data_IF_080029933877
#
_entry.id   IF_080029933877
#
_cell.length_a   1.000
_cell.length_b   1.000
_cell.length_c   1.000
_cell.angle_alpha   90.00
_cell.angle_beta   90.00
_cell.angle_gamma   90.00
#
_symmetry.space_group_name_H-M   'P 1'
#
loop_
_entity.id
_entity.type
_entity.pdbx_description
1 polymer ?
#
# COMPACT_ATOMS: atom_id res chain seq x y z
N UNK A 1 -2.10 0.49 22.49
CA UNK A 1 -0.76 0.83 21.52
C UNK A 1 0.43 1.45 21.96
N UNK A 2 1.71 1.37 21.65
CA UNK A 2 2.59 2.59 21.94
C UNK A 2 2.32 4.14 21.90
N UNK A 3 2.97 4.87 23.00
CA UNK A 3 2.39 5.99 23.30
C UNK A 3 3.26 6.65 22.38
N UNK A 4 4.75 5.93 21.62
CA UNK A 4 5.32 6.83 20.07
C UNK A 4 4.97 6.11 19.02
N UNK A 5 3.64 5.27 19.02
CA UNK A 5 3.73 4.75 17.46
C UNK A 5 2.08 5.83 16.67
N UNK A 6 2.03 6.43 17.27
CA UNK A 6 0.85 7.56 16.76
C UNK A 6 0.96 8.02 15.29
N UNK A 7 2.84 8.72 15.57
CA UNK A 7 3.10 9.90 14.28
C UNK A 7 3.42 8.51 13.09
N UNK A 8 3.75 7.31 13.40
CA UNK A 8 3.97 6.17 12.43
C UNK A 8 2.61 5.68 12.02
N UNK A 9 1.14 5.43 12.86
CA UNK A 9 0.55 5.13 12.32
C UNK A 9 -0.20 5.82 11.24
N UNK A 10 -0.28 7.11 11.93
CA UNK A 10 -0.80 8.37 10.95
C UNK A 10 -0.06 8.30 9.58
N UNK A 11 1.14 8.29 9.37
CA UNK A 11 1.99 8.24 7.95
C UNK A 11 1.52 6.84 7.63
N UNK A 12 1.56 5.89 7.83
CA UNK A 12 1.10 4.84 7.29
C UNK A 12 -0.33 4.93 6.93
N UNK A 13 -1.07 5.80 7.33
CA UNK A 13 -3.04 5.89 6.87
C UNK A 13 -2.56 6.81 5.65
N UNK A 14 -1.29 8.24 5.69
CA UNK A 14 -1.34 8.65 4.79
C UNK A 14 -0.58 8.06 3.66
N UNK A 15 0.40 7.22 3.53
CA UNK A 15 0.60 6.40 2.52
C UNK A 15 -0.50 5.42 1.73
N UNK A 16 -1.08 5.18 2.39
CA UNK A 16 -2.16 4.16 2.07
C UNK A 16 -3.54 4.88 1.48
N UNK A 17 -3.40 6.03 2.08
CA UNK A 17 -4.69 7.22 1.09
C UNK A 17 -3.92 7.41 -0.41
N UNK A 18 -2.65 8.05 -0.30
CA UNK A 18 -1.46 8.27 -1.10
C UNK A 18 -1.69 7.19 -2.54
N UNK A 19 -1.05 6.17 -1.90
CA UNK A 19 -1.43 4.98 -3.07
C UNK A 19 -2.68 4.18 -3.55
N UNK A 20 -4.02 4.71 -3.06
CA UNK A 20 -5.05 4.91 -3.38
C UNK A 20 -5.66 5.62 -4.28
N UNK A 21 -4.87 6.76 -4.87
CA UNK A 21 -4.53 8.01 -4.92
C UNK A 21 -5.75 8.84 -4.58
N UNK A 22 -6.37 8.93 -3.33
CA UNK A 22 -7.17 9.75 -2.29
C UNK A 22 -6.49 11.02 -2.02
N UNK A 23 -5.69 11.10 -3.03
CA UNK A 23 -5.21 12.43 -2.47
C UNK A 23 -6.38 14.21 -2.29
N UNK A 24 -7.05 13.79 -2.90
CA UNK A 24 -8.40 14.61 -3.42
C UNK A 24 -9.77 14.58 -2.16
N UNK A 25 -10.35 13.74 -2.65
CA UNK A 25 -11.82 13.20 -1.89
C UNK A 25 -12.24 12.10 -1.41
N UNK A 26 -13.14 11.86 -0.71
CA UNK A 26 -13.89 10.97 -0.08
C UNK A 26 -14.22 9.57 -0.96
N UNK A 27 -13.79 9.02 -2.01
CA UNK A 27 -14.00 7.87 -2.36
C UNK A 27 -13.21 6.77 -1.45
N UNK A 28 -14.42 6.06 -1.27
CA UNK A 28 -14.29 4.57 -1.01
C UNK A 28 -13.68 3.65 -2.16
N UNK A 29 -12.43 3.10 -1.72
CA UNK A 29 -11.68 2.83 -3.18
C UNK A 29 -12.87 1.91 -3.82
N UNK A 30 -12.33 1.78 -5.00
CA UNK A 30 -13.25 0.82 -6.03
C UNK A 30 -12.82 -0.44 -5.69
N UNK A 31 -13.82 -1.46 -5.41
CA UNK A 31 -13.37 -3.00 -5.63
C UNK A 31 -12.93 -3.12 -6.62
N UNK A 32 -11.80 -4.19 -6.38
CA UNK A 32 -10.86 -4.66 -7.76
C UNK A 32 -11.90 -5.29 -8.73
N UNK A 33 -11.12 -5.56 -10.45
CA UNK A 33 -11.81 -5.40 -10.92
C UNK A 33 -11.81 -7.24 -11.24
N UNK A 34 -13.42 -7.87 -11.81
CA UNK A 34 -13.11 -9.90 -11.26
C UNK A 34 -11.84 -10.45 -12.09
N UNK A 35 -11.53 -9.55 -13.54
CA UNK A 35 -10.38 -10.23 -14.27
C UNK A 35 -8.83 -9.91 -13.63
N UNK A 36 -8.79 -9.01 -12.55
CA UNK A 36 -7.51 -9.08 -12.14
C UNK A 36 -7.76 -9.86 -10.52
N UNK A 37 -8.83 -10.34 -9.80
CA UNK A 37 -8.45 -11.45 -9.12
C UNK A 37 -8.52 -12.86 -9.68
N UNK A 38 -9.69 -13.30 -10.66
CA UNK A 38 -8.97 -14.28 -11.58
C UNK A 38 -7.73 -14.38 -12.43
N UNK A 39 -6.98 -13.54 -12.80
CA UNK A 39 -5.75 -13.59 -13.07
C UNK A 39 -4.97 -13.72 -11.67
N UNK A 40 -4.93 -13.15 -10.63
CA UNK A 40 -4.14 -13.45 -9.27
C UNK A 40 -4.75 -14.66 -8.39
N UNK A 41 -5.87 -15.34 -8.78
CA UNK A 41 -6.12 -16.18 -8.35
C UNK A 41 -5.81 -17.88 -9.03
N UNK A 42 -5.47 -17.54 -10.46
CA UNK A 42 -4.33 -18.90 -11.17
C UNK A 42 -3.20 -19.19 -10.65
N UNK A 43 -2.71 -17.56 -10.05
CA UNK A 43 -0.81 -17.21 -10.00
C UNK A 43 -0.38 -17.70 -8.24
N UNK A 44 -1.35 -17.48 -7.51
CA UNK A 44 -1.04 -17.87 -5.92
C UNK A 44 -1.79 -18.58 -5.61
N UNK A 45 -1.41 -19.51 -5.06
CA UNK A 45 -1.93 -20.51 -4.07
C UNK A 45 -1.98 -20.21 -2.42
N UNK A 46 -0.99 -19.87 -2.57
CA UNK A 46 -0.60 -19.41 -0.62
C UNK A 46 -0.08 -18.69 -0.74
N UNK A 47 -0.04 -18.11 1.06
CA UNK A 47 0.62 -16.87 1.00
C UNK A 47 2.05 -16.73 1.32
N UNK A 48 2.72 -17.93 0.81
CA UNK A 48 4.13 -17.60 1.03
C UNK A 48 4.99 -17.61 -0.68
N UNK A 49 3.76 -17.72 -1.13
CA UNK A 49 4.24 -17.56 -2.95
C UNK A 49 4.15 -15.65 -2.88
N UNK A 50 2.91 -15.27 -2.19
CA UNK A 50 3.37 -14.00 -2.05
C UNK A 50 4.40 -13.23 -1.44
N UNK A 51 4.27 -13.98 -0.52
CA UNK A 51 6.02 -13.56 -0.27
C UNK A 51 7.51 -13.40 -1.01
N UNK A 52 7.53 -14.02 -1.33
CA UNK A 52 8.73 -14.95 -2.29
C UNK A 52 8.39 -13.92 -3.28
N UNK A 53 7.69 -13.43 -3.95
CA UNK A 53 7.13 -12.39 -5.45
C UNK A 53 7.89 -11.11 -4.61
N UNK A 54 7.55 -10.71 -3.45
CA UNK A 54 7.65 -9.30 -2.80
C UNK A 54 9.68 -9.12 -2.60
N UNK A 55 9.71 -10.05 -2.14
CA UNK A 55 10.95 -10.51 -1.33
C UNK A 55 11.88 -10.47 -2.08
N UNK A 56 12.19 -11.11 -3.51
CA UNK A 56 13.07 -11.10 -4.33
C UNK A 56 13.00 -10.34 -5.57
N UNK A 57 13.49 -9.04 -5.28
CA UNK A 57 14.29 -8.08 -6.34
C UNK A 57 13.79 -8.30 -7.94
N UNK A 58 14.56 -10.03 -8.04
CA UNK A 58 15.16 -10.74 -9.23
C UNK A 58 14.27 -11.23 -9.84
N UNK A 59 12.73 -11.57 -8.84
CA UNK A 59 11.77 -12.23 -9.49
C UNK A 59 10.97 -11.50 -10.88
N UNK A 60 10.63 -12.14 -11.76
CA UNK A 60 10.62 -11.34 -12.56
C UNK A 60 8.94 -10.44 -12.63
N UNK A 61 8.72 -9.24 -12.71
CA UNK A 61 7.56 -8.92 -12.66
C UNK A 61 6.55 -9.87 -13.48
N UNK A 62 5.40 -10.14 -12.38
CA UNK A 62 3.86 -10.83 -13.23
C UNK A 62 3.22 -10.06 -14.26
N UNK A 63 3.13 -9.12 -14.26
CA UNK A 63 2.75 -7.75 -15.43
C UNK A 63 3.80 -7.00 -16.21
N UNK A 64 3.80 -6.44 -16.99
CA UNK A 64 4.53 -5.10 -17.43
C UNK A 64 4.23 -4.27 -16.75
N UNK A 65 5.07 -3.41 -16.54
CA UNK A 65 5.39 -2.14 -15.32
C UNK A 65 4.14 -1.22 -15.73
N UNK A 66 4.00 -1.32 -17.30
CA UNK A 66 3.16 -0.32 -18.15
C UNK A 66 2.25 -0.25 -17.71
N UNK A 67 1.93 -2.01 -17.93
CA UNK A 67 -0.14 -1.89 -17.29
C UNK A 67 -0.35 -1.44 -15.93
N UNK A 68 0.65 -1.02 -14.92
CA UNK A 68 0.81 -0.39 -13.27
C UNK A 68 0.23 1.03 -13.76
N UNK A 69 -1.64 0.84 -13.80
CA UNK A 69 -1.83 2.51 -13.18
C UNK A 69 -2.39 3.01 -12.12
N UNK A 70 -1.57 2.90 -11.25
CA UNK A 70 -1.68 3.27 -10.03
C UNK A 70 -0.85 4.17 -10.08
N UNK A 71 -1.33 5.83 -9.47
CA UNK A 71 -0.43 6.97 -9.87
C UNK A 71 -0.71 7.30 -10.98
N UNK A 72 -2.31 7.40 -11.44
CA UNK A 72 -2.35 8.11 -12.62
C UNK A 72 -1.71 10.09 -12.56
N UNK A 73 -0.90 10.32 -13.50
CA UNK A 73 -1.00 11.53 -13.68
C UNK A 73 0.76 11.96 -12.04
N UNK A 74 0.87 10.88 -11.90
CA UNK A 74 2.06 11.47 -10.54
C UNK A 74 2.62 12.82 -10.95
N UNK A 75 2.51 13.45 -9.89
CA UNK A 75 2.95 14.64 -9.60
C UNK A 75 4.30 14.42 -8.52
N UNK A 76 5.35 14.74 -8.37
CA UNK A 76 6.69 14.39 -7.71
C UNK A 76 6.39 15.70 -6.48
N UNK A 77 6.77 15.08 -5.63
CA UNK A 77 6.90 16.87 -4.46
C UNK A 77 6.54 16.24 -3.28
N UNK A 78 6.25 17.60 -2.51
CA UNK A 78 5.32 17.57 -1.39
C UNK A 78 4.25 17.54 -1.65
N UNK A 79 3.26 16.80 -1.16
CA UNK A 79 2.04 16.42 -1.21
C UNK A 79 1.06 16.38 0.11
N UNK A 80 0.13 17.01 0.55
CA UNK A 80 -0.30 17.46 1.69
C UNK A 80 -1.41 16.05 1.14
N UNK A 81 -1.39 14.91 2.34
CA UNK A 81 -2.94 13.99 2.58
C UNK A 81 -3.18 13.55 3.66
N UNK A 82 -4.66 13.70 3.55
CA UNK A 82 -5.13 14.24 5.08
C UNK A 82 -4.86 15.39 5.92
N UNK A 83 -3.77 14.98 7.03
CA UNK A 83 -3.64 15.44 7.72
C UNK A 83 -1.97 15.88 7.43
N UNK A 84 -1.20 14.89 6.66
CA UNK A 84 0.21 15.16 7.04
C UNK A 84 0.96 16.02 5.27
N UNK A 85 2.05 15.73 5.36
CA UNK A 85 2.68 16.37 4.36
C UNK A 85 3.61 15.37 3.96
N UNK A 86 3.63 14.57 2.75
CA UNK A 86 4.81 13.45 2.15
C UNK A 86 5.18 14.02 0.99
N UNK A 87 6.76 13.59 0.99
CA UNK A 87 7.70 13.74 -0.14
C UNK A 87 8.02 12.79 -1.00
N UNK A 88 7.09 12.83 -1.99
CA UNK A 88 6.77 12.05 -3.31
C UNK A 88 7.91 11.92 -4.09
N UNK A 89 8.51 11.23 -3.98
CA UNK A 89 9.98 11.09 -4.83
C UNK A 89 10.03 10.42 -6.31
N UNK A 90 10.71 10.42 -7.51
CA UNK A 90 10.12 9.30 -8.63
C UNK A 90 10.64 7.73 -8.35
N UNK A 91 11.29 7.70 -7.23
CA UNK A 91 12.10 6.05 -6.98
C UNK A 91 10.68 5.65 -6.24
N UNK A 92 10.21 6.26 -5.37
CA UNK A 92 9.20 5.93 -4.50
C UNK A 92 7.93 5.51 -5.57
N UNK A 93 7.76 5.98 -6.25
CA UNK A 93 6.62 5.79 -7.66
C UNK A 93 7.22 4.42 -8.58
N UNK A 94 8.50 4.47 -8.92
CA UNK A 94 8.81 3.72 -9.41
C UNK A 94 9.18 2.13 -8.76
N UNK A 95 9.43 2.00 -7.51
CA UNK A 95 9.70 1.07 -6.99
C UNK A 95 7.81 0.34 -6.55
N UNK A 96 6.83 1.28 -5.94
CA UNK A 96 5.73 0.92 -5.86
C UNK A 96 5.19 0.31 -7.42
N UNK A 97 5.24 1.06 -8.51
CA UNK A 97 4.73 0.88 -9.67
C UNK A 97 5.85 -1.14 -9.84
N UNK A 98 6.66 -1.22 -9.71
CA UNK A 98 7.35 -2.60 -9.90
C UNK A 98 6.96 -3.57 -8.75
N UNK A 99 6.85 -3.40 -7.21
CA UNK A 99 6.47 -3.99 -6.62
C UNK A 99 4.71 -4.50 -6.80
N UNK A 100 3.69 -3.87 -7.57
CA UNK A 100 3.01 -4.41 -8.11
C UNK A 100 2.45 -4.99 -9.29
N UNK A 101 3.37 -4.90 -9.91
CA UNK A 101 3.95 -6.13 -11.35
C UNK A 101 4.13 -6.91 -10.84
N UNK A 102 4.88 -7.08 -9.87
CA UNK A 102 5.28 -8.38 -9.53
C UNK A 102 4.41 -9.17 -8.95
N UNK A 103 3.43 -8.83 -7.89
CA UNK A 103 2.06 -9.34 -7.22
C UNK A 103 1.16 -9.32 -8.87
N UNK A 104 1.33 -8.97 -9.79
CA UNK A 104 0.09 -9.30 -10.88
C UNK A 104 -0.98 -7.66 -10.64
N UNK A 105 -0.89 -6.60 -9.72
CA UNK A 105 -1.73 -5.62 -9.59
C UNK A 105 -1.54 -4.85 -10.29
N UNK A 106 -2.49 -4.28 -11.51
CA UNK A 106 -2.29 -3.16 -12.21
C UNK A 106 -3.18 -1.90 -11.70
N UNK A 107 -4.40 -1.97 -10.59
CA UNK A 107 -4.46 -0.70 -9.44
C UNK A 107 -4.05 -1.25 -8.27
N UNK A 108 -3.86 -0.47 -7.10
CA UNK A 108 -3.74 -0.98 -5.90
C UNK A 108 -5.25 -0.78 -5.24
N UNK A 109 -6.15 -2.14 -5.19
CA UNK A 109 -7.24 -1.97 -4.10
C UNK A 109 -7.67 -2.93 -3.93
N UNK A 110 -7.66 -3.13 -2.80
CA UNK A 110 -7.70 -4.23 -1.83
C UNK A 110 -9.32 -4.52 -2.02
N UNK A 111 -9.35 -5.63 -1.73
CA UNK A 111 -11.00 -6.08 -1.37
C UNK A 111 -11.71 -6.18 -0.06
N UNK A 112 -12.49 -4.88 0.01
CA UNK A 112 -13.35 -4.37 0.90
C UNK A 112 -14.54 -5.71 1.67
N UNK A 113 -15.09 -6.13 0.48
CA UNK A 113 -15.84 -7.39 0.29
C UNK A 113 -15.77 -8.40 1.23
N UNK A 114 -14.30 -8.95 0.92
CA UNK A 114 -13.66 -10.28 1.22
C UNK A 114 -12.67 -10.11 2.79
N UNK A 115 -12.45 -10.86 3.31
CA UNK A 115 -11.76 -11.37 4.38
C UNK A 115 -10.37 -10.70 4.26
N UNK A 116 -9.50 -9.57 5.27
CA UNK A 116 -8.29 -9.54 5.28
C UNK A 116 -7.47 -10.23 5.22
N UNK A 117 -7.79 -12.05 5.48
CA UNK A 117 -7.07 -13.01 5.17
C UNK A 117 -6.84 -13.24 3.90
N UNK A 118 -7.93 -13.08 2.89
CA UNK A 118 -7.92 -13.88 1.47
C UNK A 118 -6.14 -13.26 1.51
N UNK A 119 -5.98 -13.79 -0.19
CA UNK A 119 -4.81 -14.09 -0.43
C UNK A 119 -4.55 -12.80 -1.38
N UNK A 120 -5.10 -12.36 -1.96
CA UNK A 120 -5.54 -10.84 -2.94
C UNK A 120 -5.29 -9.78 -1.77
N UNK A 121 -6.24 -9.79 -0.89
CA UNK A 121 -5.94 -8.56 0.86
C UNK A 121 -4.68 -9.00 1.38
N UNK A 122 -3.76 -9.98 1.13
CA UNK A 122 -2.77 -10.39 2.11
C UNK A 122 -1.56 -9.86 0.97
N UNK A 123 -1.69 -10.05 -0.39
CA UNK A 123 -0.40 -9.04 -1.21
C UNK A 123 -0.88 -7.85 -1.21
N UNK A 124 -1.79 -7.10 -1.23
CA UNK A 124 -2.40 -5.56 -0.95
C UNK A 124 -1.55 -5.09 0.33
N UNK A 125 -1.73 -5.50 0.99
CA UNK A 125 -1.21 -5.12 2.06
C UNK A 125 0.21 -5.00 2.24
N UNK A 126 0.81 -6.00 1.68
CA UNK A 126 2.16 -6.67 1.64
C UNK A 126 2.89 -5.50 0.79
N UNK A 127 2.23 -5.26 -0.88
CA UNK A 127 2.85 -3.82 -1.13
C UNK A 127 2.94 -2.59 -0.68
N UNK A 128 1.84 -2.47 0.11
CA UNK A 128 1.61 -1.28 1.02
C UNK A 128 2.23 -1.19 1.75
N UNK A 129 2.67 -2.31 2.75
CA UNK A 129 3.53 -1.86 4.05
C UNK A 129 5.27 -2.17 3.39
N UNK A 130 5.67 -2.65 2.26
CA UNK A 130 6.84 -2.54 1.86
C UNK A 130 7.19 -1.14 1.40
N UNK A 131 6.40 -0.58 0.27
CA UNK A 131 6.58 0.36 -0.39
C UNK A 131 6.58 1.57 0.55
N UNK A 132 5.60 1.45 2.36
CA UNK A 132 5.30 2.53 2.98
C UNK A 132 7.07 2.28 4.01
N UNK A 133 7.62 0.88 4.24
CA UNK A 133 8.64 0.71 4.70
C UNK A 133 9.47 1.92 3.67
N UNK A 134 9.78 1.40 2.50
CA UNK A 134 11.18 1.54 1.62
C UNK A 134 10.99 3.74 1.74
N UNK A 135 9.68 4.13 1.28
CA UNK A 135 9.30 5.69 1.31
C UNK A 135 9.83 6.06 2.95
N UNK A 136 9.21 5.36 3.97
CA UNK A 136 9.56 6.17 5.58
C UNK A 136 11.23 6.32 5.52
N UNK A 137 11.76 4.92 5.59
CA UNK A 137 13.25 5.06 5.73
C UNK A 137 14.31 6.38 4.68
N UNK A 138 13.68 6.12 3.35
CA UNK A 138 14.26 7.43 2.48
C UNK A 138 14.05 9.08 2.78
N UNK A 139 12.84 8.83 4.03
CA UNK A 139 12.80 10.57 4.62
C UNK A 139 11.18 10.80 3.96
N UNK A 140 10.59 10.48 3.25
CA UNK A 140 8.95 11.09 2.99
C UNK A 140 8.09 11.50 4.17
N UNK A 141 8.09 10.87 5.13
CA UNK A 141 7.45 11.17 5.85
C UNK A 141 8.12 12.20 6.99
N UNK A 142 9.38 12.49 6.63
CA UNK A 142 10.06 13.01 7.61
C UNK A 142 9.18 14.67 8.32
N UNK A 143 8.38 15.11 7.54
CA UNK A 143 7.56 16.19 8.07
C UNK A 143 6.41 15.56 9.00
N UNK A 144 6.25 14.33 9.09
CA UNK A 144 5.44 13.81 10.40
C UNK A 144 5.56 12.75 11.76
N UNK A 145 6.54 13.79 12.05
CA UNK A 145 7.48 12.87 13.16
C UNK A 145 7.23 11.14 13.32
N UNK A 146 7.41 10.60 12.41
CA UNK A 146 7.90 9.07 12.67
C UNK A 146 8.94 9.06 13.34
N UNK A 147 8.40 7.70 14.10
CA UNK A 147 9.58 6.72 14.80
C UNK A 147 9.92 5.65 13.93
N UNK A 148 11.36 5.63 13.43
CA UNK A 148 11.73 4.98 12.76
C UNK A 148 11.68 3.27 12.96
N UNK A 149 12.25 3.33 14.27
CA UNK A 149 11.67 2.13 14.98
C UNK A 149 10.57 1.31 14.42
N UNK A 150 9.34 2.09 13.97
CA UNK A 150 8.55 1.02 13.83
C UNK A 150 8.01 1.25 12.44
N UNK A 151 8.38 1.79 11.99
CA UNK A 151 8.57 1.70 10.27
C UNK A 151 8.88 -0.07 10.00
N UNK A 152 9.59 -0.63 10.81
CA UNK A 152 10.01 -2.16 10.34
C UNK A 152 9.31 -2.95 11.07
N UNK A 153 8.08 -2.94 12.34
CA UNK A 153 7.09 -3.50 13.23
C UNK A 153 6.49 -3.96 13.17
N UNK A 154 6.70 -5.27 11.91
CA UNK A 154 5.13 -5.76 11.64
C UNK A 154 4.44 -5.88 12.19
N UNK A 155 4.61 -6.81 13.90
CA UNK A 155 3.52 -6.27 14.67
C UNK A 155 2.72 -5.19 15.03
N UNK A 156 3.09 -4.60 14.94
CA UNK A 156 2.31 -2.90 14.89
C UNK A 156 1.65 -2.54 13.55
N UNK A 157 2.19 -2.86 12.55
CA UNK A 157 1.93 -2.05 11.08
C UNK A 157 0.77 -2.97 10.67
N UNK A 158 0.76 -4.29 10.76
CA UNK A 158 -0.18 -5.60 10.10
C UNK A 158 -1.58 -4.97 10.76
N UNK A 159 -1.70 -4.93 12.28
CA UNK A 159 -3.18 -4.96 12.42
C UNK A 159 -3.18 -2.94 12.29
N UNK A 160 -2.22 -2.62 12.10
CA UNK A 160 -3.11 -0.97 12.16
C UNK A 160 -3.22 -1.01 10.54
N UNK A 161 -2.56 -1.44 9.56
CA UNK A 161 -3.12 -1.60 8.23
C UNK A 161 -4.13 -2.42 8.12
N UNK A 162 -4.82 -3.10 8.63
CA UNK A 162 -6.06 -4.10 8.97
C UNK A 162 -7.17 -3.66 9.22
N UNK A 163 -7.34 -2.79 10.10
CA UNK A 163 -7.96 -1.92 10.79
C UNK A 163 -8.62 -0.70 10.40
N UNK A 164 -7.19 0.13 9.23
CA UNK A 164 -7.39 1.18 8.99
C UNK A 164 -8.43 0.44 7.40
N UNK A 165 -7.80 -0.34 6.88
CA UNK A 165 -8.61 -0.77 5.13
C UNK A 165 -9.96 -1.46 5.34
N UNK A 166 -10.09 -2.19 6.64
CA UNK A 166 -11.19 -3.15 6.56
C UNK A 166 -12.09 -2.46 7.61
N UNK A 167 -12.01 -1.31 8.29
CA UNK A 167 -12.41 -1.10 8.91
C UNK A 167 -13.06 0.64 9.51
N UNK A 168 -12.10 0.87 9.38
CA UNK A 168 -12.21 2.50 8.77
C UNK A 168 -12.53 3.03 7.57
N UNK A 169 -11.53 2.53 6.60
CA UNK A 169 -11.72 2.86 5.03
C UNK A 169 -13.96 2.17 4.81
N UNK A 170 -14.32 1.04 4.89
CA UNK A 170 -15.61 1.17 4.86
C UNK A 170 -16.74 1.88 5.93
N UNK A 171 -16.28 2.27 7.09
CA UNK A 171 -17.23 2.94 8.03
C UNK A 171 -17.09 4.07 7.48
N UNK A 172 -16.23 4.70 7.30
CA UNK A 172 -16.38 6.57 6.77
C UNK A 172 -16.70 6.62 5.55
N UNK A 173 -17.93 6.41 5.06
CA UNK A 173 -18.51 7.96 4.32
C UNK A 173 -18.34 8.93 5.17
N UNK A 174 -17.06 9.89 5.12
CA UNK A 174 -17.15 10.95 5.51
C UNK A 174 -18.12 11.77 4.52
#
# INVERSE_FOLDING_TARGET
MPNFFSPTRDALYAHIKLICNLTKQKVIPKPPHPDTLTEFDSRFFNADDIGYSTGNTSCAPLIPVDEVVTFKDPKCGQKKVGKGLVNVEEFFLSYTKATLACLGIRTWAPNLEDSHHSLYNKACRQAALMTFRQAALGGAYTYMNINKKYVVDLGLLVPTYNHYVHFLVTVTSW
#
